data_IF_108282859686
#
_entry.id   IF_108282859686
#
_cell.length_a   1.000
_cell.length_b   1.000
_cell.length_c   1.000
_cell.angle_alpha   90.00
_cell.angle_beta   90.00
_cell.angle_gamma   90.00
#
_symmetry.space_group_name_H-M   'P 1'
#
loop_
_entity.id
_entity.type
_entity.pdbx_description
1 polymer ?
#
# COMPACT_ATOMS: atom_id res chain seq x y z
N UNK A 1 15.37 -54.73 -39.32
CA UNK A 1 16.47 -54.28 -39.70
C UNK A 1 16.73 -53.06 -38.68
N UNK A 2 17.65 -53.60 -37.87
CA UNK A 2 19.15 -52.83 -37.67
C UNK A 2 19.40 -51.53 -36.81
N UNK A 3 20.34 -51.33 -36.03
CA UNK A 3 21.38 -52.06 -35.98
C UNK A 3 22.06 -51.26 -34.16
N UNK A 4 22.95 -52.49 -33.77
CA UNK A 4 23.43 -51.83 -31.63
C UNK A 4 24.91 -51.14 -32.66
N UNK A 5 24.95 -50.72 -31.23
CA UNK A 5 26.68 -50.33 -30.79
C UNK A 5 27.13 -49.08 -31.51
N UNK A 6 28.12 -48.62 -30.26
CA UNK A 6 28.55 -48.18 -29.21
C UNK A 6 29.32 -47.03 -29.04
N UNK A 7 29.66 -46.86 -27.98
CA UNK A 7 31.16 -45.54 -27.80
C UNK A 7 31.20 -44.50 -26.85
N UNK A 8 32.06 -44.53 -25.91
CA UNK A 8 32.15 -43.43 -24.62
C UNK A 8 32.98 -42.27 -25.23
N UNK A 9 33.07 -41.25 -24.61
CA UNK A 9 33.92 -40.15 -23.82
C UNK A 9 34.24 -39.19 -24.96
N UNK A 10 34.09 -37.99 -24.28
CA UNK A 10 35.38 -36.78 -23.95
C UNK A 10 34.85 -36.08 -22.96
N UNK A 11 35.66 -35.59 -21.75
CA UNK A 11 35.28 -34.69 -20.84
C UNK A 11 36.02 -33.58 -21.73
N UNK A 12 35.48 -32.43 -21.89
CA UNK A 12 36.11 -31.10 -21.70
C UNK A 12 35.00 -30.36 -20.90
N UNK A 13 36.11 -30.02 -19.50
CA UNK A 13 35.56 -28.82 -18.95
C UNK A 13 35.54 -27.19 -19.38
N UNK A 14 34.38 -26.76 -19.21
CA UNK A 14 34.46 -25.34 -19.10
C UNK A 14 33.20 -24.89 -18.40
N UNK A 15 33.90 -24.37 -17.18
CA UNK A 15 33.26 -24.37 -15.73
C UNK A 15 32.45 -23.13 -17.02
N UNK A 16 31.06 -23.07 -17.00
CA UNK A 16 30.61 -22.04 -17.10
C UNK A 16 29.50 -21.30 -16.20
N UNK A 17 30.04 -20.66 -15.04
CA UNK A 17 29.46 -20.05 -14.09
C UNK A 17 28.16 -19.99 -14.18
N UNK A 18 27.55 -20.30 -13.48
CA UNK A 18 25.80 -20.42 -12.89
C UNK A 18 25.70 -19.68 -12.29
N UNK A 19 25.53 -18.32 -12.55
CA UNK A 19 24.85 -17.07 -12.31
C UNK A 19 23.59 -17.66 -11.49
N UNK A 20 23.52 -18.08 -10.37
CA UNK A 20 22.54 -18.46 -9.68
C UNK A 20 21.86 -16.91 -9.18
N UNK A 21 21.41 -16.00 -10.31
CA UNK A 21 20.32 -15.34 -10.21
C UNK A 21 18.79 -16.00 -9.04
N UNK A 22 19.26 -15.81 -8.08
CA UNK A 22 17.91 -15.74 -7.50
C UNK A 22 16.87 -15.09 -7.85
N UNK A 23 15.89 -16.41 -8.51
CA UNK A 23 14.41 -15.98 -8.66
C UNK A 23 13.60 -15.01 -7.75
N UNK A 24 14.25 -14.03 -7.01
CA UNK A 24 13.43 -13.48 -5.95
C UNK A 24 12.09 -12.60 -6.97
N UNK A 25 11.35 -13.18 -7.35
CA UNK A 25 9.73 -12.65 -7.50
C UNK A 25 9.49 -11.37 -8.06
N UNK A 26 10.33 -11.22 -9.10
CA UNK A 26 10.07 -10.17 -9.43
C UNK A 26 8.53 -10.18 -10.78
N UNK A 27 8.07 -10.02 -10.35
CA UNK A 27 6.39 -10.48 -11.71
C UNK A 27 5.18 -10.12 -10.77
N UNK A 28 4.84 -9.45 -9.42
CA UNK A 28 3.43 -8.54 -9.29
C UNK A 28 3.57 -7.47 -9.72
N UNK A 29 4.72 -6.43 -10.34
CA UNK A 29 4.81 -5.45 -11.01
C UNK A 29 4.53 -5.38 -12.32
N UNK A 30 4.62 -6.62 -12.80
CA UNK A 30 3.69 -6.71 -14.31
C UNK A 30 2.00 -6.51 -14.58
N UNK A 31 1.55 -6.64 -13.47
CA UNK A 31 -0.01 -6.55 -13.56
C UNK A 31 -0.68 -5.62 -13.27
N UNK A 32 -1.61 -5.52 -14.44
CA UNK A 32 -2.71 -4.02 -14.26
C UNK A 32 -3.64 -3.86 -13.11
N UNK A 33 -3.61 -2.59 -12.81
CA UNK A 33 -4.08 -2.70 -11.47
C UNK A 33 -5.82 -3.09 -11.13
N UNK A 34 -6.50 -3.67 -12.20
CA UNK A 34 -7.09 -4.35 -12.61
C UNK A 34 -7.12 -5.56 -12.13
N UNK A 35 -5.81 -6.24 -12.81
CA UNK A 35 -5.71 -7.70 -12.63
C UNK A 35 -5.29 -7.73 -11.31
N UNK A 36 -4.98 -6.99 -10.34
CA UNK A 36 -4.69 -6.66 -8.84
C UNK A 36 -5.86 -6.57 -7.62
N UNK A 37 -6.72 -5.96 -8.72
CA UNK A 37 -7.95 -6.13 -7.76
C UNK A 37 -9.21 -6.79 -8.07
N UNK A 38 -8.88 -7.60 -9.07
CA UNK A 38 -10.06 -8.93 -9.30
C UNK A 38 -10.69 -9.85 -8.24
N UNK A 39 -9.31 -10.08 -7.18
CA UNK A 39 -10.29 -10.54 -6.39
C UNK A 39 -10.90 -10.71 -5.65
N UNK A 40 -11.36 -9.07 -5.29
CA UNK A 40 -11.80 -8.43 -4.37
C UNK A 40 -13.42 -8.21 -4.86
N UNK A 41 -13.87 -8.56 -6.21
CA UNK A 41 -14.99 -8.22 -6.94
C UNK A 41 -15.74 -10.11 -6.87
N UNK A 42 -14.94 -11.22 -6.44
CA UNK A 42 -15.19 -12.54 -5.84
C UNK A 42 -16.77 -12.17 -5.21
N UNK A 43 -17.68 -12.73 -5.29
CA UNK A 43 -18.65 -12.84 -4.48
C UNK A 43 -18.47 -14.18 -3.17
N UNK A 44 -17.22 -14.76 -3.33
CA UNK A 44 -17.00 -15.35 -2.38
C UNK A 44 -15.73 -14.83 -1.54
N UNK A 45 -15.36 -13.80 -1.75
CA UNK A 45 -14.34 -12.98 -1.27
C UNK A 45 -14.73 -12.96 0.40
N UNK A 46 -16.14 -12.17 0.65
CA UNK A 46 -16.77 -12.00 1.69
C UNK A 46 -16.33 -13.88 3.12
N UNK A 47 -16.63 -14.53 2.49
CA UNK A 47 -16.48 -15.58 3.01
C UNK A 47 -14.87 -16.17 3.23
N UNK A 48 -13.89 -15.82 2.42
CA UNK A 48 -12.73 -15.80 2.65
C UNK A 48 -11.87 -14.77 3.24
N UNK A 49 -12.58 -13.80 3.54
CA UNK A 49 -12.18 -13.11 4.86
C UNK A 49 -12.38 -13.77 6.15
N UNK A 50 -13.68 -13.67 6.64
CA UNK A 50 -14.62 -15.18 7.74
C UNK A 50 -13.51 -16.40 7.76
N UNK A 51 -12.99 -16.83 6.42
CA UNK A 51 -11.71 -17.76 7.02
C UNK A 51 -10.46 -17.36 7.80
N UNK A 52 -10.04 -16.31 7.28
CA UNK A 52 -9.07 -15.29 8.42
C UNK A 52 -9.53 -14.21 9.38
N UNK A 53 -10.72 -14.22 10.07
CA UNK A 53 -11.36 -13.89 11.16
C UNK A 53 -11.71 -12.06 10.73
N UNK A 54 -11.77 -12.13 9.61
CA UNK A 54 -11.82 -10.54 9.44
C UNK A 54 -13.53 -10.94 8.81
N UNK A 55 -14.43 -9.63 9.09
CA UNK A 55 -16.13 -9.78 9.20
C UNK A 55 -16.71 -8.70 8.99
N UNK A 56 -17.17 -8.67 7.46
CA UNK A 56 -17.29 -7.36 6.73
C UNK A 56 -19.63 -6.87 7.40
N UNK A 57 -19.06 -7.79 8.76
CA UNK A 57 -21.10 -7.47 8.82
C UNK A 57 -20.93 -6.35 10.58
N UNK A 58 -22.14 -6.09 10.91
CA UNK A 58 -22.16 -5.56 12.16
C UNK A 58 -21.34 -6.50 13.22
N UNK A 59 -20.45 -5.92 13.92
CA UNK A 59 -20.09 -6.59 15.07
C UNK A 59 -21.18 -6.23 16.19
N UNK A 60 -20.98 -7.35 17.31
CA UNK A 60 -22.47 -7.45 18.53
C UNK A 60 -21.93 -6.37 18.86
N UNK A 61 -20.45 -6.01 19.57
CA UNK A 61 -19.98 -5.21 20.15
C UNK A 61 -20.26 -3.85 19.86
N UNK A 62 -20.55 -3.59 18.90
CA UNK A 62 -20.95 -2.88 17.95
C UNK A 62 -19.53 -1.38 18.22
N UNK A 63 -19.72 -0.09 17.55
CA UNK A 63 -19.07 1.36 17.80
C UNK A 63 -19.68 1.51 18.85
N UNK A 64 -18.57 1.69 19.87
CA UNK A 64 -18.47 2.64 21.20
C UNK A 64 -19.02 3.37 21.13
N UNK A 65 -19.86 4.81 21.96
CA UNK A 65 -20.58 5.64 22.00
C UNK A 65 -19.38 7.12 21.64
N UNK A 66 -18.33 6.66 22.92
CA UNK A 66 -17.40 7.17 22.47
C UNK A 66 -16.67 7.81 21.40
N UNK A 67 -16.95 6.93 20.32
CA UNK A 67 -16.44 6.48 19.06
C UNK A 67 -16.93 7.35 18.14
N UNK A 68 -18.43 6.77 18.02
CA UNK A 68 -19.41 7.97 17.75
C UNK A 68 -19.68 9.72 17.78
N UNK A 69 -19.63 9.81 19.37
CA UNK A 69 -19.37 10.63 19.93
C UNK A 69 -18.40 11.95 19.02
N UNK A 70 -16.86 11.20 18.99
CA UNK A 70 -15.76 11.59 17.87
C UNK A 70 -16.35 11.91 16.40
N UNK A 71 -16.41 10.86 15.97
CA UNK A 71 -17.10 11.06 14.67
C UNK A 71 -18.23 12.39 14.48
N UNK A 72 -19.21 12.34 14.92
CA UNK A 72 -19.46 13.42 14.78
C UNK A 72 -19.66 14.57 15.06
N UNK A 73 -18.57 14.75 15.99
CA UNK A 73 -17.83 15.86 16.61
C UNK A 73 -17.01 16.32 15.11
N UNK A 74 -16.52 15.18 14.94
CA UNK A 74 -15.20 15.66 13.51
C UNK A 74 -16.18 15.75 12.42
N UNK A 75 -17.18 15.55 12.21
CA UNK A 75 -18.06 16.08 10.80
C UNK A 75 -19.01 17.16 11.08
N UNK A 76 -19.12 17.44 12.24
CA UNK A 76 -20.36 18.54 12.48
C UNK A 76 -19.33 20.30 12.94
N UNK A 77 -18.03 20.13 13.04
CA UNK A 77 -17.36 20.51 13.41
C UNK A 77 -16.58 21.34 12.29
N UNK A 78 -17.24 22.97 12.48
CA UNK A 78 -16.68 24.04 11.56
C UNK A 78 -15.35 23.71 10.82
N UNK A 79 -15.09 23.55 9.57
CA UNK A 79 -13.66 23.32 9.15
C UNK A 79 -13.35 24.64 8.37
N UNK A 80 -12.95 25.91 8.47
CA UNK A 80 -12.65 27.03 7.65
C UNK A 80 -11.87 26.33 6.42
N UNK A 81 -12.62 26.83 4.91
CA UNK A 81 -11.88 26.45 3.63
C UNK A 81 -10.65 26.95 4.08
N UNK A 82 -9.77 26.14 3.20
CA UNK A 82 -8.21 26.85 3.06
C UNK A 82 -7.95 27.57 2.30
N UNK A 83 -7.96 29.08 2.60
CA UNK A 83 -7.25 30.32 1.40
C UNK A 83 -6.27 29.83 1.12
N UNK A 84 -6.09 30.58 -0.31
CA UNK A 84 -5.10 30.94 -0.71
C UNK A 84 -4.40 29.39 -1.70
N UNK A 85 -5.35 28.20 -1.40
CA UNK A 85 -5.57 27.15 -2.19
C UNK A 85 -6.70 26.76 -3.00
N UNK A 86 -6.26 26.05 -4.24
CA UNK A 86 -7.34 25.81 -5.09
C UNK A 86 -8.77 25.53 -4.81
N UNK A 87 -9.14 25.59 -2.97
CA UNK A 87 -10.28 25.13 -2.86
C UNK A 87 -10.87 26.22 -2.23
N UNK A 88 -10.23 27.81 -2.43
CA UNK A 88 -10.98 28.89 -2.09
C UNK A 88 -11.91 29.28 -3.63
N UNK A 89 -12.96 29.39 -2.65
CA UNK A 89 -14.33 29.35 -3.55
C UNK A 89 -14.01 30.09 -4.67
N UNK A 90 -13.53 31.26 -4.55
CA UNK A 90 -13.18 32.32 -5.49
C UNK A 90 -12.99 32.08 -6.79
N UNK A 91 -11.79 30.51 -6.66
CA UNK A 91 -11.56 30.18 -7.63
C UNK A 91 -11.34 28.38 -8.03
N UNK A 92 -12.27 28.11 -7.31
CA UNK A 92 -12.47 26.80 -7.45
C UNK A 92 -13.37 26.22 -8.80
N UNK A 93 -14.16 26.69 -9.08
CA UNK A 93 -14.30 26.23 -10.23
C UNK A 93 -13.37 26.56 -11.40
N UNK A 94 -12.78 27.54 -11.54
CA UNK A 94 -11.54 27.46 -12.37
C UNK A 94 -10.47 26.49 -12.04
N UNK A 95 -9.89 26.19 -11.35
CA UNK A 95 -9.39 24.68 -10.80
C UNK A 95 -10.26 23.55 -11.15
N UNK A 96 -11.33 23.57 -10.94
CA UNK A 96 -11.93 22.66 -11.74
C UNK A 96 -12.14 21.93 -13.10
N UNK A 97 -12.28 23.26 -13.59
CA UNK A 97 -11.81 23.58 -15.38
C UNK A 97 -10.83 23.03 -15.56
N UNK A 98 -9.56 23.21 -15.26
CA UNK A 98 -8.08 23.02 -15.40
C UNK A 98 -7.72 21.43 -15.50
N UNK A 99 -8.40 21.09 -14.47
CA UNK A 99 -8.32 19.52 -14.00
C UNK A 99 -9.29 18.48 -14.60
N UNK A 100 -10.79 19.10 -15.46
CA UNK A 100 -10.94 18.32 -16.34
C UNK A 100 -10.00 17.72 -17.53
N UNK A 101 -10.97 16.24 -17.62
CA UNK A 101 -10.09 15.39 -18.16
C UNK A 101 -8.93 14.67 -17.90
N UNK A 102 -8.03 15.61 -17.22
CA UNK A 102 -6.64 14.72 -16.19
C UNK A 102 -6.55 13.86 -15.68
N UNK A 103 -5.72 12.51 -15.92
CA UNK A 103 -5.50 11.79 -15.62
C UNK A 103 -4.93 12.06 -13.85
N UNK A 104 -5.28 10.77 -13.21
CA UNK A 104 -5.09 10.31 -11.67
C UNK A 104 -4.11 10.96 -11.56
N UNK A 105 -2.62 10.61 -11.76
CA UNK A 105 -1.62 11.17 -11.52
C UNK A 105 -1.48 12.61 -11.48
N UNK A 106 -2.28 13.55 -12.16
CA UNK A 106 -2.39 14.91 -11.90
C UNK A 106 -2.79 15.21 -10.82
N UNK A 107 -4.73 14.17 -10.99
CA UNK A 107 -5.01 14.84 -9.63
C UNK A 107 -4.34 14.29 -8.63
N UNK A 108 -3.39 13.60 -7.85
CA UNK A 108 -3.23 13.23 -6.73
C UNK A 108 -2.03 14.37 -7.27
N UNK A 109 -1.04 14.81 -7.67
CA UNK A 109 -0.67 15.72 -7.73
C UNK A 109 -1.13 17.17 -7.19
N UNK A 110 -1.60 17.42 -7.81
CA UNK A 110 -2.55 18.98 -7.29
C UNK A 110 -3.31 18.64 -6.13
N UNK A 111 -3.79 17.94 -5.96
CA UNK A 111 -5.45 17.60 -4.82
C UNK A 111 -4.72 17.33 -3.82
N UNK A 112 -4.01 15.96 -3.81
CA UNK A 112 -3.73 15.34 -2.32
C UNK A 112 -3.12 15.80 -1.39
N UNK A 113 -1.92 16.64 -1.60
CA UNK A 113 -1.39 17.48 -0.64
C UNK A 113 -1.95 18.23 0.17
N UNK A 114 -3.06 18.72 -0.51
CA UNK A 114 -4.10 20.32 -0.12
C UNK A 114 -5.25 19.22 0.98
N UNK A 115 -5.14 18.24 0.84
CA UNK A 115 -6.05 17.32 1.40
C UNK A 115 -5.72 16.15 2.79
N UNK A 116 -4.57 16.09 2.48
CA UNK A 116 -3.70 14.54 2.82
C UNK A 116 -2.41 15.43 2.98
N UNK A 117 -1.69 16.43 3.89
CA UNK A 117 -0.55 17.27 3.91
C UNK A 117 0.29 15.96 4.38
N UNK A 118 1.82 16.34 3.87
CA UNK A 118 2.78 15.67 4.13
C UNK A 118 3.46 15.31 5.87
N UNK A 119 2.86 14.27 6.34
CA UNK A 119 3.17 14.06 7.72
C UNK A 119 4.81 14.43 7.84
N UNK A 120 5.73 13.90 6.83
CA UNK A 120 7.15 13.88 6.84
C UNK A 120 7.58 15.45 6.81
N UNK A 121 6.94 16.51 5.58
CA UNK A 121 7.48 17.67 5.59
C UNK A 121 6.75 17.91 7.10
N UNK A 122 5.71 17.99 7.17
CA UNK A 122 4.74 18.54 8.75
C UNK A 122 6.17 18.54 9.92
N UNK A 123 6.74 16.96 10.16
CA UNK A 123 7.38 16.47 10.87
C UNK A 123 9.48 17.65 10.77
N UNK A 124 9.81 18.08 9.81
CA UNK A 124 10.27 18.84 9.77
C UNK A 124 10.32 20.30 10.66
N UNK A 125 9.13 20.84 10.79
CA UNK A 125 8.47 21.68 12.07
C UNK A 125 8.46 20.87 13.19
N UNK A 126 7.46 20.02 13.47
CA UNK A 126 7.09 19.41 14.64
C UNK A 126 8.04 18.35 14.82
N UNK A 127 9.33 18.31 15.78
CA UNK A 127 9.97 17.67 16.40
C UNK A 127 9.92 15.87 16.86
N UNK A 128 8.42 16.12 17.40
CA UNK A 128 7.86 15.17 17.78
C UNK A 128 7.33 13.57 16.80
N UNK A 129 6.75 14.54 15.78
CA UNK A 129 6.78 13.45 14.43
C UNK A 129 8.02 13.02 13.40
N UNK A 130 9.03 13.27 14.04
CA UNK A 130 10.01 13.01 13.13
C UNK A 130 10.12 11.48 13.06
N UNK A 131 9.66 10.83 13.92
CA UNK A 131 9.36 9.24 13.74
C UNK A 131 8.47 8.57 12.64
N UNK A 132 7.54 9.82 11.97
CA UNK A 132 6.54 9.09 11.07
C UNK A 132 7.53 9.26 9.74
N UNK A 133 6.71 8.77 8.91
CA UNK A 133 7.58 8.37 7.57
C UNK A 133 6.24 7.87 6.78
N UNK A 134 6.45 8.41 5.36
CA UNK A 134 5.70 7.88 4.52
C UNK A 134 6.01 7.37 2.80
N UNK A 135 5.18 6.51 2.46
CA UNK A 135 5.20 5.91 1.10
C UNK A 135 4.05 6.28 0.12
N UNK A 136 4.64 6.26 -1.58
CA UNK A 136 3.32 6.66 -2.36
C UNK A 136 3.56 5.86 -3.64
N UNK A 137 2.59 5.28 -3.58
CA UNK A 137 2.50 3.97 -4.43
C UNK A 137 3.07 3.14 -4.39
N UNK A 138 3.85 2.51 -3.01
CA UNK A 138 5.08 1.65 -2.81
C UNK A 138 4.71 0.48 -2.76
N UNK A 139 4.73 -0.87 -2.88
CA UNK A 139 4.03 -2.21 -2.71
C UNK A 139 4.41 -2.59 -1.28
N UNK A 140 4.10 -2.85 -0.66
CA UNK A 140 4.03 -3.40 0.81
C UNK A 140 4.26 -4.70 1.08
N UNK A 141 5.69 -5.33 0.09
CA UNK A 141 6.38 -6.53 0.22
C UNK A 141 6.87 -7.32 1.29
N UNK A 142 7.03 -5.88 2.40
CA UNK A 142 7.39 -7.06 3.93
C UNK A 142 6.02 -6.53 4.80
N UNK A 143 4.76 -6.87 4.09
CA UNK A 143 3.17 -6.96 4.82
C UNK A 143 3.15 -8.49 4.93
N UNK A 144 2.00 -8.93 5.84
CA UNK A 144 1.69 -10.30 5.69
C UNK A 144 0.34 -10.12 5.17
N UNK A 145 0.06 -10.27 4.28
CA UNK A 145 -1.09 -9.95 3.64
C UNK A 145 -2.45 -10.74 3.84
N UNK A 146 -3.46 -10.00 4.36
CA UNK A 146 -4.95 -11.10 4.37
C UNK A 146 -5.10 -12.10 3.20
N UNK A 147 -5.05 -11.78 2.20
CA UNK A 147 -5.26 -12.64 1.20
C UNK A 147 -4.22 -12.10 -0.25
N UNK A 148 -3.89 -13.05 -0.89
CA UNK A 148 -2.79 -13.53 -2.48
C UNK A 148 -1.76 -11.92 -2.54
N UNK A 149 -2.53 -10.83 -2.50
CA UNK A 149 -1.98 -8.99 -3.20
C UNK A 149 -1.58 -8.64 -2.01
N UNK A 150 -0.11 -8.02 -1.86
CA UNK A 150 0.21 -7.08 -1.04
C UNK A 150 -0.46 -5.85 -1.23
N UNK A 151 -1.22 -5.38 -0.35
CA UNK A 151 -1.20 -3.76 -0.41
C UNK A 151 -0.41 -3.05 -1.00
N UNK A 152 -0.88 -2.02 -1.82
CA UNK A 152 -0.36 -0.87 -2.08
C UNK A 152 -0.80 0.58 -2.31
N UNK A 153 -0.77 0.93 -1.48
CA UNK A 153 -1.75 2.68 -1.31
C UNK A 153 -0.94 3.61 -1.96
N UNK A 154 -2.26 4.40 -2.68
CA UNK A 154 -1.30 5.61 -3.60
C UNK A 154 -1.00 6.41 -2.46
N UNK A 155 -0.99 6.27 -0.88
CA UNK A 155 -0.47 7.31 -0.19
C UNK A 155 -0.40 6.68 0.91
N UNK A 156 0.43 6.46 2.17
CA UNK A 156 0.54 6.08 3.61
C UNK A 156 1.44 6.68 4.24
N UNK A 157 1.24 6.82 5.31
CA UNK A 157 1.73 7.10 6.64
C UNK A 157 1.86 6.06 7.83
N UNK A 158 2.88 5.97 8.09
CA UNK A 158 3.66 5.18 9.33
C UNK A 158 4.79 5.41 10.31
N UNK A 159 4.79 5.00 11.04
CA UNK A 159 6.16 5.13 12.40
C UNK A 159 7.49 4.04 11.66
N UNK A 160 8.85 4.86 11.34
CA UNK A 160 9.84 4.60 11.70
C UNK A 160 9.79 3.85 12.24
N UNK A 161 10.86 2.32 12.11
CA UNK A 161 11.35 1.24 12.85
C UNK A 161 11.59 1.46 14.24
N UNK A 162 12.97 2.49 14.18
CA UNK A 162 13.07 3.24 15.27
C UNK A 162 12.62 4.37 16.29
N UNK A 163 11.06 4.31 15.66
CA UNK A 163 9.85 4.83 16.94
C UNK A 163 9.41 4.06 17.42
N UNK A 164 10.21 2.39 17.99
CA UNK A 164 9.48 1.27 18.58
C UNK A 164 10.69 0.93 19.42
N UNK A 165 10.54 0.38 20.20
CA UNK A 165 10.67 0.10 21.74
C UNK A 165 11.54 -1.52 21.53
N UNK A 166 12.79 -2.17 21.72
CA UNK A 166 12.51 -4.12 21.56
C UNK A 166 11.74 -4.18 21.96
N UNK A 167 11.13 -4.13 23.01
CA UNK A 167 9.68 -4.44 23.76
C UNK A 167 8.81 -4.73 22.78
N UNK A 168 8.55 -3.24 22.14
CA UNK A 168 7.36 -3.44 21.10
C UNK A 168 7.47 -4.12 19.60
N UNK A 169 9.08 -4.46 19.45
CA UNK A 169 9.44 -4.57 18.15
C UNK A 169 9.22 -6.07 18.84
N UNK A 170 9.08 -6.96 19.58
CA UNK A 170 9.68 -8.27 20.10
C UNK A 170 7.82 -8.69 20.30
N UNK A 171 6.85 -7.77 20.08
CA UNK A 171 5.60 -8.21 19.89
C UNK A 171 5.30 -8.09 18.18
N UNK A 172 5.32 -7.75 17.78
CA UNK A 172 4.83 -7.81 16.08
C UNK A 172 5.90 -8.94 15.63
N UNK A 173 4.97 -9.74 14.67
CA UNK A 173 5.13 -11.06 14.06
C UNK A 173 6.58 -10.65 13.15
N UNK A 174 7.49 -11.42 13.46
CA UNK A 174 8.60 -10.85 12.00
C UNK A 174 8.49 -11.68 11.18
N UNK A 175 8.12 -11.03 9.91
CA UNK A 175 7.93 -11.57 8.60
C UNK A 175 9.33 -12.24 8.05
N UNK A 176 9.52 -13.55 7.85
CA UNK A 176 10.73 -14.07 7.45
C UNK A 176 11.29 -14.00 5.71
N UNK A 177 12.19 -13.41 5.54
CA UNK A 177 12.70 -13.15 3.83
C UNK A 177 12.43 -14.32 3.08
#
# INVERSE_FOLDING_TARGET
>A
MECLLAEEKSLSNLSRKRSNSALSSTSSNQKSREEKSAPYKDSQYELLLRTKGTYMDVSELDITDASKRLVRNLLEGEQPVPKETIFDDAIFVDACRKLQGKNEARIIQDISRLIVPSAETFALCAKDLRLLTESVDELWDNSIPLTGTPPQPDYSVGFRRDAFTNDQLARMPTVRP
#
